data_IF_701255419376
#
_entry.id   IF_701255419376
#
_cell.length_a   1.000
_cell.length_b   1.000
_cell.length_c   1.000
_cell.angle_alpha   90.00
_cell.angle_beta   90.00
_cell.angle_gamma   90.00
#
_symmetry.space_group_name_H-M   'P 1'
#
loop_
_entity.id
_entity.type
_entity.pdbx_description
1 polymer ?
#
# COMPACT_ATOMS: atom_id res chain seq x y z
N UNK A 1 -43.51 -26.94 7.26
CA UNK A 1 -42.49 -27.73 8.49
C UNK A 1 -41.43 -28.79 7.61
N UNK A 2 -40.33 -28.47 7.96
CA UNK A 2 -39.22 -28.05 8.93
C UNK A 2 -37.94 -28.22 7.94
N UNK A 3 -36.75 -27.06 7.76
CA UNK A 3 -36.86 -26.32 9.06
C UNK A 3 -35.63 -25.49 8.24
N UNK A 4 -35.27 -24.78 8.95
CA UNK A 4 -34.30 -23.47 9.07
C UNK A 4 -32.43 -24.62 9.50
N UNK A 5 -31.29 -23.68 8.57
CA UNK A 5 -31.27 -22.28 8.79
C UNK A 5 -29.82 -22.33 9.09
N UNK A 6 -29.20 -21.15 8.66
CA UNK A 6 -27.88 -20.69 9.10
C UNK A 6 -26.30 -20.92 8.74
N UNK A 7 -25.68 -20.32 8.74
CA UNK A 7 -24.29 -20.35 8.96
C UNK A 7 -22.99 -20.00 8.02
N UNK A 8 -22.25 -18.93 7.60
CA UNK A 8 -22.28 -17.80 8.62
C UNK A 8 -21.15 -16.37 7.90
N UNK A 9 -21.42 -15.42 8.43
CA UNK A 9 -20.59 -14.40 7.55
C UNK A 9 -19.29 -14.23 8.70
N UNK A 10 -18.43 -13.58 7.37
CA UNK A 10 -17.04 -13.25 8.14
C UNK A 10 -16.62 -11.78 8.36
N UNK A 11 -17.10 -11.87 8.87
CA UNK A 11 -16.60 -10.54 9.69
C UNK A 11 -15.38 -10.51 10.34
N UNK A 12 -14.36 -9.44 9.66
CA UNK A 12 -12.69 -10.00 10.11
C UNK A 12 -12.21 -8.94 8.78
N UNK A 13 -12.39 -9.32 7.46
CA UNK A 13 -12.11 -8.06 6.14
C UNK A 13 -12.40 -6.49 6.89
N UNK A 14 -11.94 -6.11 7.73
CA UNK A 14 -11.69 -4.59 7.83
C UNK A 14 -10.64 -4.37 6.57
N UNK A 15 -10.95 -4.09 5.11
CA UNK A 15 -10.36 -3.81 4.47
C UNK A 15 -9.53 -2.49 4.67
N UNK A 16 -8.77 -3.39 4.67
CA UNK A 16 -6.85 -2.76 5.09
C UNK A 16 -6.75 -1.63 3.86
N UNK A 17 -6.76 -0.21 4.27
CA UNK A 17 -6.82 0.75 3.49
C UNK A 17 -5.65 0.77 2.24
N UNK A 18 -5.85 0.41 1.60
CA UNK A 18 -4.83 0.02 0.37
C UNK A 18 -3.75 1.36 0.18
N UNK A 19 -5.19 2.35 -0.63
CA UNK A 19 -4.26 3.88 -1.13
C UNK A 19 -3.92 4.89 -0.03
N UNK A 20 -2.81 5.90 0.11
CA UNK A 20 -3.63 6.77 0.66
C UNK A 20 -4.65 7.27 0.18
N UNK A 21 -5.21 8.61 0.99
CA UNK A 21 -6.07 9.62 0.60
C UNK A 21 -5.43 10.18 -0.42
N UNK A 22 -6.21 10.94 -1.25
CA UNK A 22 -6.27 12.08 -1.48
C UNK A 22 -5.33 13.38 -0.72
N UNK A 23 -3.99 13.59 -1.83
CA UNK A 23 -3.12 14.59 -1.08
C UNK A 23 -2.02 14.44 -0.20
N UNK A 24 -1.26 12.95 -1.27
CA UNK A 24 -0.23 12.32 -0.36
C UNK A 24 0.03 12.04 -1.42
N UNK A 25 1.50 11.92 -1.17
CA UNK A 25 2.68 11.74 -2.72
C UNK A 25 4.21 11.47 -2.06
N UNK A 26 4.23 9.87 -2.52
CA UNK A 26 5.56 9.61 -2.24
C UNK A 26 7.02 10.55 -2.61
N UNK A 27 7.47 10.71 -1.88
CA UNK A 27 8.76 11.36 -2.90
C UNK A 27 9.93 10.50 -2.82
N UNK A 28 9.66 9.23 -3.03
CA UNK A 28 11.06 8.06 -4.06
C UNK A 28 10.93 8.56 -5.24
N UNK A 29 11.84 8.06 -5.85
CA UNK A 29 12.85 7.80 -7.26
C UNK A 29 11.95 7.73 -7.96
N UNK A 30 10.94 8.29 -9.00
CA UNK A 30 10.16 7.75 -10.34
C UNK A 30 11.30 7.31 -11.46
N UNK A 31 10.71 5.47 -11.83
CA UNK A 31 11.37 5.15 -12.69
C UNK A 31 10.23 5.58 -14.23
N UNK A 32 9.46 5.67 -14.57
CA UNK A 32 8.36 6.01 -15.43
C UNK A 32 7.58 7.01 -15.38
N UNK A 33 6.90 7.60 -16.13
CA UNK A 33 5.38 8.54 -16.02
C UNK A 33 4.81 8.07 -17.19
N UNK A 34 3.67 7.63 -16.86
CA UNK A 34 2.56 7.35 -17.95
C UNK A 34 1.25 8.34 -17.62
N UNK A 35 0.73 9.23 -19.03
CA UNK A 35 -0.21 10.10 -18.70
C UNK A 35 -1.42 9.50 -19.58
N UNK A 36 -2.68 10.36 -19.20
CA UNK A 36 -3.77 10.02 -19.60
C UNK A 36 -4.25 8.56 -18.90
N UNK A 37 -4.10 8.58 -18.08
CA UNK A 37 -4.09 7.19 -17.03
C UNK A 37 -5.38 7.44 -16.15
N UNK A 38 -6.82 6.63 -15.95
CA UNK A 38 -7.63 6.99 -16.13
C UNK A 38 -8.20 7.11 -14.20
N UNK A 39 -7.51 6.10 -13.86
CA UNK A 39 -7.72 6.58 -11.98
C UNK A 39 -6.49 5.59 -11.58
N UNK A 40 -6.40 6.15 -10.20
CA UNK A 40 -5.21 5.47 -9.44
C UNK A 40 -5.03 4.09 -9.52
N UNK A 41 -6.36 3.22 -9.89
CA UNK A 41 -6.46 1.57 -9.76
C UNK A 41 -5.79 1.33 -11.05
N UNK A 42 -5.95 2.15 -12.24
CA UNK A 42 -5.52 1.71 -13.86
C UNK A 42 -3.59 2.16 -13.67
N UNK A 43 -3.53 3.23 -12.48
CA UNK A 43 -2.07 3.23 -12.26
C UNK A 43 -1.30 2.31 -11.50
N UNK A 44 -2.28 1.53 -10.56
CA UNK A 44 -1.25 -0.01 -9.76
C UNK A 44 -1.57 -0.64 -10.75
N UNK A 45 -2.67 -0.66 -11.58
CA UNK A 45 -2.65 -2.01 -12.91
C UNK A 45 -0.69 -1.94 -13.45
N UNK A 46 -0.76 -0.70 -13.77
CA UNK A 46 0.48 -0.34 -14.37
C UNK A 46 1.59 -0.60 -13.88
N UNK A 47 1.64 -0.02 -12.72
CA UNK A 47 2.97 -0.65 -11.91
C UNK A 47 2.68 -2.22 -11.60
N UNK A 48 1.97 -3.19 -11.48
CA UNK A 48 1.83 -4.41 -11.11
C UNK A 48 2.45 -4.96 -12.45
N UNK A 49 2.44 -4.25 -13.98
CA UNK A 49 3.03 -5.10 -14.94
C UNK A 49 4.79 -4.40 -15.16
N UNK A 50 4.86 -3.31 -14.28
CA UNK A 50 6.63 -3.19 -14.64
C UNK A 50 7.20 -3.71 -13.19
N UNK A 51 8.12 -4.77 -13.76
CA UNK A 51 9.36 -5.42 -12.85
C UNK A 51 9.55 -4.65 -11.53
N UNK A 52 10.35 -3.37 -11.78
CA UNK A 52 10.51 -2.33 -10.46
C UNK A 52 10.06 -1.55 -10.01
N UNK A 53 8.70 -1.47 -10.32
CA UNK A 53 7.74 -0.72 -9.52
C UNK A 53 7.55 -1.09 -8.25
N UNK A 54 7.85 -0.43 -7.13
CA UNK A 54 7.19 -0.67 -5.77
C UNK A 54 6.00 -0.38 -5.39
N UNK A 55 5.54 1.11 -6.18
CA UNK A 55 4.44 1.82 -5.56
C UNK A 55 4.14 2.62 -6.94
N UNK A 56 3.04 3.62 -6.56
CA UNK A 56 2.69 4.81 -7.61
C UNK A 56 2.47 5.67 -7.31
N UNK A 57 2.56 7.02 -7.54
CA UNK A 57 1.46 7.90 -7.30
C UNK A 57 0.73 8.80 -8.66
N UNK A 58 -0.55 9.00 -8.36
CA UNK A 58 -1.60 9.38 -9.52
C UNK A 58 -2.22 10.51 -9.06
N UNK A 59 -1.57 11.62 -10.07
CA UNK A 59 -2.48 12.90 -10.15
C UNK A 59 -3.07 12.95 -10.92
N UNK A 60 -4.64 13.50 -10.09
CA UNK A 60 -5.88 13.10 -10.10
C UNK A 60 -6.51 14.63 -11.11
N UNK A 61 -5.42 15.79 -11.30
CA UNK A 61 -5.57 16.85 -11.98
C UNK A 61 -5.06 16.50 -13.51
N UNK A 62 -3.81 16.10 -13.74
CA UNK A 62 -3.27 15.70 -14.96
C UNK A 62 -3.59 14.46 -15.31
N UNK A 63 -3.70 13.31 -14.53
CA UNK A 63 -4.49 11.97 -15.11
C UNK A 63 -2.73 11.46 -15.52
N UNK A 64 -1.58 11.73 -14.99
CA UNK A 64 -0.51 11.43 -14.76
C UNK A 64 -0.17 10.61 -13.67
N UNK A 65 0.42 9.47 -14.30
CA UNK A 65 0.81 7.79 -13.03
C UNK A 65 2.28 8.28 -13.08
N UNK A 66 3.08 8.57 -12.08
CA UNK A 66 4.34 8.01 -11.55
C UNK A 66 4.60 6.49 -10.86
N UNK A 67 5.13 5.74 -12.11
CA UNK A 67 5.40 4.31 -11.43
C UNK A 67 6.61 4.71 -10.61
N UNK A 68 6.46 4.40 -9.51
CA UNK A 68 8.16 4.87 -8.30
C UNK A 68 8.49 3.18 -8.27
N UNK A 69 10.05 3.75 -7.61
CA UNK A 69 10.79 2.32 -6.96
C UNK A 69 11.58 2.10 -5.70
N UNK A 70 11.93 2.02 -5.37
CA UNK A 70 12.60 1.73 -3.79
C UNK A 70 11.19 1.73 -2.77
N UNK A 71 11.89 1.95 -1.49
CA UNK A 71 10.78 2.60 -0.23
C UNK A 71 9.32 3.60 -0.26
N UNK A 72 8.56 3.03 -0.69
CA UNK A 72 7.06 4.08 -1.12
C UNK A 72 6.49 4.30 0.20
N UNK A 73 6.90 4.42 1.51
CA UNK A 73 6.14 4.69 2.75
C UNK A 73 6.77 6.14 3.12
N UNK A 74 7.55 7.27 2.28
CA UNK A 74 8.15 8.23 2.57
C UNK A 74 7.30 8.87 1.82
N UNK A 75 6.19 9.60 2.71
CA UNK A 75 4.95 10.23 2.21
C UNK A 75 4.97 11.82 2.78
N UNK A 76 4.44 12.73 1.71
CA UNK A 76 4.64 14.04 1.91
C UNK A 76 3.02 14.65 1.63
N UNK A 77 2.21 15.48 2.63
CA UNK A 77 1.18 15.95 1.89
C UNK A 77 1.98 17.02 0.24
N UNK A 78 0.89 16.80 -0.73
CA UNK A 78 1.06 17.01 -1.56
C UNK A 78 -0.48 17.15 -2.83
N UNK A 79 -0.93 18.45 -3.29
CA UNK A 79 -2.46 18.35 -3.62
C UNK A 79 -2.37 17.53 -4.76
N UNK A 80 -3.80 17.15 -5.04
CA UNK A 80 -3.95 16.19 -6.15
C UNK A 80 -3.60 14.87 -6.52
N UNK A 81 -2.77 14.49 -5.09
CA UNK A 81 -1.85 13.14 -5.26
C UNK A 81 -2.58 11.66 -4.59
N UNK A 82 -2.25 10.98 -5.24
CA UNK A 82 -2.66 9.42 -4.62
C UNK A 82 -1.68 8.67 -4.68
N UNK A 83 -0.95 8.21 -3.44
CA UNK A 83 -0.14 7.48 -3.33
C UNK A 83 -0.57 5.64 -3.10
N UNK A 84 -0.26 4.82 -3.62
CA UNK A 84 -0.63 3.56 -3.67
C UNK A 84 0.47 2.48 -3.66
N UNK A 85 0.58 1.01 -2.99
CA UNK A 85 1.38 -0.20 -3.31
C UNK A 85 0.95 -0.46 -4.85
N UNK A 86 2.07 -1.33 -4.98
CA UNK A 86 2.11 -2.32 -6.53
C UNK A 86 0.85 -3.07 -6.23
N UNK A 87 0.44 -3.53 -5.22
CA UNK A 87 -0.47 -4.16 -5.35
C UNK A 87 -1.43 -4.11 -3.45
N UNK A 88 -2.69 -4.39 -3.34
CA UNK A 88 -3.35 -4.04 -2.21
C UNK A 88 -3.41 -5.64 -1.97
N UNK A 89 -2.44 -6.96 -2.64
CA UNK A 89 -2.68 -8.12 -1.62
C UNK A 89 -2.29 -7.98 -0.20
N UNK A 90 -2.87 -8.19 0.30
CA UNK A 90 -2.69 -8.95 1.99
C UNK A 90 -2.63 -9.95 2.09
N UNK A 91 -2.93 -10.72 1.27
CA UNK A 91 -2.63 -12.37 1.75
C UNK A 91 -1.53 -12.95 2.70
N UNK A 92 -0.22 -12.30 2.40
CA UNK A 92 0.73 -12.61 2.65
C UNK A 92 0.87 -11.81 4.21
N UNK A 93 -0.30 -11.53 4.93
CA UNK A 93 -0.08 -10.65 6.16
C UNK A 93 -0.89 -11.71 7.05
N UNK A 94 -0.55 -11.53 8.42
CA UNK A 94 -0.85 -12.30 9.19
C UNK A 94 -1.20 -11.60 10.45
N UNK A 95 -2.96 -11.39 10.08
CA UNK A 95 -3.48 -10.57 10.84
C UNK A 95 -3.61 -10.65 12.78
N UNK A 96 -4.24 -9.74 13.37
CA UNK A 96 -4.33 -10.23 15.02
C UNK A 96 -2.95 -10.54 15.80
N UNK A 97 -1.73 -10.53 14.85
CA UNK A 97 -0.79 -11.03 15.38
C UNK A 97 0.51 -9.93 15.72
N UNK A 98 0.99 -9.88 16.78
CA UNK A 98 2.43 -9.28 17.25
C UNK A 98 3.43 -10.10 17.20
N UNK A 99 4.69 -9.35 16.87
CA UNK A 99 5.80 -10.09 17.41
C UNK A 99 7.26 -9.96 18.45
N UNK A 100 7.38 -10.60 19.01
CA UNK A 100 8.36 -10.35 20.34
C UNK A 100 9.67 -9.95 19.10
N UNK A 101 10.38 -10.02 18.40
CA UNK A 101 11.41 -9.36 17.89
C UNK A 101 11.69 -8.14 18.23
N UNK A 102 13.46 -7.93 18.56
CA UNK A 102 14.00 -6.53 18.87
C UNK A 102 13.20 -5.50 17.48
N UNK A 103 13.49 -4.42 17.61
CA UNK A 103 13.01 -3.47 16.78
C UNK A 103 14.18 -2.92 15.78
N UNK A 104 13.95 -2.84 14.55
CA UNK A 104 15.34 -2.65 14.00
C UNK A 104 15.02 -0.91 13.60
N UNK A 105 14.17 -0.60 13.83
CA UNK A 105 14.24 0.81 13.92
C UNK A 105 13.14 1.48 14.76
N UNK A 106 13.33 2.73 14.69
CA UNK A 106 11.88 3.10 15.69
C UNK A 106 10.55 3.54 15.19
N UNK A 107 10.06 2.75 16.00
CA UNK A 107 8.15 2.65 15.70
C UNK A 107 8.29 4.41 15.15
N UNK A 108 7.12 4.38 13.58
CA UNK A 108 6.98 5.28 12.93
C UNK A 108 5.42 5.05 12.73
N UNK A 109 5.05 6.30 12.76
CA UNK A 109 3.20 6.20 12.16
C UNK A 109 3.31 6.32 11.06
N UNK A 110 2.66 4.77 10.24
CA UNK A 110 2.44 4.69 8.58
C UNK A 110 0.64 4.80 8.62
N UNK A 111 0.57 4.55 7.52
CA UNK A 111 -1.38 4.91 7.47
C UNK A 111 -1.06 3.54 7.14
N UNK A 112 -0.67 2.80 6.34
CA UNK A 112 -1.29 1.52 6.04
C UNK A 112 -0.28 0.14 6.47
N UNK A 113 -0.35 -0.62 6.34
CA UNK A 113 0.27 -2.25 6.51
C UNK A 113 1.16 -2.10 5.37
N UNK A 114 0.81 -1.89 3.93
CA UNK A 114 1.33 -1.61 2.38
C UNK A 114 2.45 -0.72 2.91
N UNK A 115 2.43 0.56 3.85
CA UNK A 115 3.90 1.22 4.30
C UNK A 115 4.70 0.37 4.46
N UNK A 116 4.32 -0.29 6.01
CA UNK A 116 5.32 -1.23 6.66
C UNK A 116 5.59 -1.79 5.36
N UNK A 117 5.27 -2.47 4.82
CA UNK A 117 5.57 -4.09 3.90
C UNK A 117 6.47 -3.13 3.34
N UNK A 118 6.33 -2.04 2.50
CA UNK A 118 7.23 -0.86 1.44
C UNK A 118 8.16 -0.88 1.89
N UNK A 119 8.49 -0.17 3.16
CA UNK A 119 9.48 0.08 3.87
C UNK A 119 10.64 -0.75 4.14
N UNK A 120 9.79 -2.17 4.71
CA UNK A 120 11.03 -3.25 5.02
C UNK A 120 11.37 -4.01 4.09
N UNK A 121 10.97 -4.44 3.05
CA UNK A 121 10.87 -4.59 1.58
C UNK A 121 12.83 -3.87 1.21
N UNK A 122 12.40 -2.27 1.27
CA UNK A 122 13.69 -1.81 0.88
C UNK A 122 14.73 -1.79 2.17
N UNK A 123 14.41 -2.29 2.95
CA UNK A 123 15.61 -1.96 4.40
C UNK A 123 16.37 -3.41 4.26
N UNK A 124 17.50 -3.32 4.23
CA UNK A 124 18.44 -4.68 4.26
C UNK A 124 18.52 -5.28 6.14
N UNK A 125 18.04 -6.55 6.07
CA UNK A 125 17.85 -7.07 7.41
C UNK A 125 16.13 -6.87 8.17
N UNK A 126 15.52 -5.83 7.26
CA UNK A 126 13.95 -6.71 7.75
C UNK A 126 13.30 -7.81 6.98
N UNK A 127 12.94 -8.60 8.10
CA UNK A 127 12.54 -9.73 7.98
C UNK A 127 10.96 -9.66 7.98
N UNK A 128 10.10 -9.10 8.82
CA UNK A 128 8.91 -8.72 9.52
C UNK A 128 8.59 -7.27 9.51
N UNK A 129 7.31 -6.92 9.69
CA UNK A 129 6.80 -5.80 9.97
C UNK A 129 5.59 -6.30 10.80
N UNK A 130 5.53 -5.13 12.13
CA UNK A 130 4.38 -5.37 12.59
C UNK A 130 3.13 -4.29 12.48
N UNK A 131 1.96 -4.17 12.19
CA UNK A 131 0.97 -2.55 12.20
C UNK A 131 -0.04 -2.60 12.91
N UNK A 132 -0.14 -1.64 14.16
CA UNK A 132 -0.85 -1.43 14.47
C UNK A 132 -1.46 0.22 14.36
N UNK A 133 -2.88 -0.31 14.26
CA UNK A 133 -3.65 0.78 14.09
C UNK A 133 -3.78 2.22 14.73
#
# INVERSE_FOLDING_TARGET
SDGAGSGAGSEGEEELKCFHPINWKSIARTLKTESGVKDAAACQRLCAKEDQCTHFNYHTDSHSCELKIKNGSDVVEAANVITGPKTCSSSCFTLGVGHTANNMARSEKKYSPFDCQSWCRDTNGCFYFTFNR
#
